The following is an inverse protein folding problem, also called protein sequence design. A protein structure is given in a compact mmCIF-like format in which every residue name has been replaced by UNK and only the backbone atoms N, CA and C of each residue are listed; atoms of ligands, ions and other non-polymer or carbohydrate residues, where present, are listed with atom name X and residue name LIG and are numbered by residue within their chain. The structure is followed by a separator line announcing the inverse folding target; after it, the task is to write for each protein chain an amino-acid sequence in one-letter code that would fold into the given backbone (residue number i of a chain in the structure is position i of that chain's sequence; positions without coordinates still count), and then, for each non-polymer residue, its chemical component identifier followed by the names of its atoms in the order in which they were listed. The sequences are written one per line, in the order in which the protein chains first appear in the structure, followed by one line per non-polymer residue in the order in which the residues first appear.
data_IF_678467864024
#
_entry.id   IF_678467864024
#
_cell.length_a   1.000
_cell.length_b   1.000
_cell.length_c   1.000
_cell.angle_alpha   90.00
_cell.angle_beta   90.00
_cell.angle_gamma   90.00
#
_symmetry.space_group_name_H-M   'P 1'
#
loop_
_entity.id
_entity.type
_entity.pdbx_description
1 polymer ?
#
# COMPACT_ATOMS: atom_id res chain seq x y z
N UNK A 1 6.31 16.60 -10.70
CA UNK A 1 5.89 15.29 -10.09
C UNK A 1 4.53 14.73 -9.58
N UNK A 2 3.52 14.66 -10.36
CA UNK A 2 2.79 14.38 -9.43
C UNK A 2 2.32 13.20 -8.58
N UNK A 3 2.16 13.02 -7.40
CA UNK A 3 2.40 11.92 -6.30
C UNK A 3 1.49 10.83 -6.67
N UNK A 4 1.96 9.72 -7.18
CA UNK A 4 1.37 8.82 -7.66
C UNK A 4 0.31 7.87 -6.40
N UNK A 5 -0.61 8.03 -6.91
CA UNK A 5 -1.73 7.13 -5.79
C UNK A 5 -2.99 7.56 -5.54
N UNK A 6 -4.05 7.52 -4.93
CA UNK A 6 -5.22 7.38 -4.37
C UNK A 6 -5.43 7.83 -3.15
N UNK A 7 -5.38 9.50 -2.98
CA UNK A 7 -5.74 9.88 -1.94
C UNK A 7 -6.94 9.66 -0.72
N UNK A 8 -8.13 9.13 -1.31
CA UNK A 8 -9.20 8.37 -0.76
C UNK A 8 -8.86 7.60 0.19
N UNK A 9 -7.85 6.28 -0.23
CA UNK A 9 -7.36 5.60 0.23
C UNK A 9 -7.45 5.48 2.19
N UNK A 10 -9.06 5.04 3.02
CA UNK A 10 -9.20 5.11 4.29
C UNK A 10 -8.38 3.61 5.17
N UNK A 11 -6.91 4.29 5.59
CA UNK A 11 -5.77 3.44 5.97
C UNK A 11 -6.18 2.90 7.67
N UNK A 12 -7.27 3.21 8.05
CA UNK A 12 -8.49 2.58 9.30
C UNK A 12 -8.57 1.33 9.42
N UNK A 13 -9.07 1.65 7.82
CA UNK A 13 -9.41 0.11 7.19
C UNK A 13 -8.20 -1.02 6.83
N UNK A 14 -7.39 -0.51 6.73
CA UNK A 14 -5.94 -1.78 6.42
C UNK A 14 -5.80 -2.59 7.52
N UNK A 15 -5.33 -3.71 7.55
CA UNK A 15 -4.19 -4.37 8.18
C UNK A 15 -2.74 -3.99 8.93
N UNK A 16 -2.83 -4.02 10.14
CA UNK A 16 -1.93 -3.69 10.78
C UNK A 16 -0.33 -3.61 9.97
N UNK A 17 -0.37 -4.72 9.38
CA UNK A 17 0.84 -4.76 8.62
C UNK A 17 0.81 -4.24 7.06
N UNK A 18 -0.30 -3.51 6.22
CA UNK A 18 -0.63 -3.50 4.95
C UNK A 18 0.49 -1.91 4.68
N UNK A 19 1.27 -1.96 3.89
CA UNK A 19 1.82 -0.95 3.75
C UNK A 19 1.50 -0.69 2.30
N UNK A 20 1.14 -0.82 1.13
CA UNK A 20 0.67 -0.89 0.09
C UNK A 20 -1.09 -1.18 0.10
N UNK A 21 -1.83 0.30 -0.97
CA UNK A 21 -2.90 -0.62 -1.31
C UNK A 21 -3.24 -0.04 -3.00
N UNK A 22 -3.38 -1.14 -3.75
CA UNK A 22 -3.48 -1.07 -5.17
C UNK A 22 -4.75 -1.97 -5.67
N UNK A 23 -5.06 -1.77 -7.20
CA UNK A 23 -6.32 -2.15 -8.10
C UNK A 23 -5.53 -3.07 -8.55
N UNK A 24 -5.98 -4.13 -9.04
CA UNK A 24 -5.66 -5.39 -10.17
C UNK A 24 -6.55 -4.63 -11.36
N UNK A 25 -5.99 -5.40 -12.57
CA UNK A 25 -6.59 -5.37 -13.60
C UNK A 25 -8.21 -6.47 -13.81
N UNK A 26 -8.66 -6.72 -13.04
CA UNK A 26 -9.88 -7.31 -12.98
C UNK A 26 -11.08 -6.03 -12.11
N UNK A 27 -10.28 -5.21 -11.55
CA UNK A 27 -10.49 -4.06 -11.14
C UNK A 27 -10.84 -4.13 -8.89
N UNK A 28 -10.32 -5.12 -9.10
CA UNK A 28 -10.46 -5.30 -7.33
C UNK A 28 -9.61 -4.94 -6.96
N UNK A 29 -9.65 -4.11 -5.48
CA UNK A 29 -8.32 -3.49 -4.42
C UNK A 29 -7.93 -4.57 -3.56
N UNK A 30 -7.19 -4.59 -3.08
CA UNK A 30 -5.85 -5.42 -2.03
C UNK A 30 -4.98 -4.17 -1.11
N UNK A 31 -5.21 -4.79 -0.21
CA UNK A 31 -4.10 -4.19 0.96
C UNK A 31 -2.81 -5.43 0.01
N UNK A 32 -1.53 -4.77 0.36
CA UNK A 32 -0.29 -5.87 0.46
C UNK A 32 0.56 -5.43 1.47
N UNK A 33 0.56 -6.38 2.44
CA UNK A 33 1.13 -6.23 3.76
C UNK A 33 2.83 -6.19 3.80
N UNK A 34 3.63 -6.11 5.04
CA UNK A 34 4.60 -6.13 5.30
C UNK A 34 4.63 -7.94 5.83
N UNK A 35 5.38 -8.91 5.04
CA UNK A 35 5.25 -10.62 5.97
C UNK A 35 5.78 -10.62 7.45
N UNK A 36 4.54 -11.01 8.45
CA UNK A 36 4.89 -11.36 9.39
C UNK A 36 5.72 -12.61 9.45
N UNK A 37 7.27 -12.44 9.33
CA UNK A 37 8.59 -13.30 9.35
C UNK A 37 8.96 -13.53 10.51
N UNK A 38 8.10 -14.76 10.99
CA UNK A 38 8.44 -15.79 11.78
C UNK A 38 9.85 -15.99 11.72
N UNK A 39 10.91 -15.63 12.13
CA UNK A 39 12.51 -16.34 12.51
C UNK A 39 13.05 -17.05 11.24
N UNK A 40 12.53 -18.37 10.71
CA UNK A 40 12.36 -19.05 10.38
C UNK A 40 11.97 -19.68 8.69
N UNK A 41 10.91 -18.42 8.07
CA UNK A 41 10.83 -19.04 6.33
C UNK A 41 12.04 -17.53 6.12
N UNK A 42 12.45 -18.38 4.67
CA UNK A 42 13.19 -17.41 3.78
C UNK A 42 12.38 -16.97 2.38
N UNK A 43 11.38 -17.63 2.94
CA UNK A 43 10.18 -16.96 1.69
C UNK A 43 9.62 -15.40 1.88
N UNK A 44 9.77 -14.43 1.33
CA UNK A 44 8.62 -13.24 1.72
C UNK A 44 7.21 -13.16 0.55
N UNK A 45 6.35 -13.51 1.23
CA UNK A 45 5.03 -13.98 0.55
C UNK A 45 3.95 -12.58 1.25
N UNK A 46 3.67 -11.53 0.45
CA UNK A 46 2.84 -10.64 0.78
C UNK A 46 1.39 -11.32 0.91
N UNK A 47 0.78 -11.91 2.01
CA UNK A 47 -0.55 -12.20 2.17
C UNK A 47 -1.61 -10.87 1.39
N UNK A 48 -1.96 -11.23 0.38
CA UNK A 48 -2.90 -10.05 -0.80
C UNK A 48 -4.25 -10.50 -0.21
N UNK A 49 -4.37 -8.89 1.08
CA UNK A 49 -6.36 -8.66 1.91
C UNK A 49 -6.64 -8.23 0.95
N UNK A 50 -8.17 -8.63 0.85
CA UNK A 50 -8.98 -8.15 0.17
C UNK A 50 -9.45 -6.82 0.07
N UNK A 51 -9.07 -5.34 -0.78
CA UNK A 51 -9.73 -3.93 0.13
C UNK A 51 -10.48 -3.21 -0.17
N UNK A 52 -11.54 -2.56 0.06
CA UNK A 52 -12.38 -1.34 -0.68
C UNK A 52 -11.46 -0.85 -1.89
N UNK A 53 -12.57 -0.70 -2.81
CA UNK A 53 -11.99 0.02 -3.99
C UNK A 53 -11.81 1.30 -3.56
N UNK A 54 -12.12 1.88 -2.39
CA UNK A 54 -12.67 3.59 -1.95
C UNK A 54 -13.21 4.10 -3.07
N UNK A 55 -13.93 3.99 -4.12
CA UNK A 55 -13.86 4.50 -5.23
C UNK A 55 -12.99 4.97 -6.48
N UNK A 56 -12.53 4.47 -6.32
CA UNK A 56 -11.10 5.02 -7.48
C UNK A 56 -11.73 4.60 -8.73
N UNK A 57 -11.52 4.96 -9.45
CA UNK A 57 -11.62 5.39 -10.91
C UNK A 57 -10.45 5.63 -11.71
N UNK A 58 -9.78 4.99 -12.28
CA UNK A 58 -8.30 5.17 -12.73
C UNK A 58 -7.84 4.04 -13.37
N UNK A 59 -6.60 4.05 -14.06
CA UNK A 59 -5.88 3.09 -14.34
C UNK A 59 -5.42 2.01 -13.34
N UNK A 60 -5.72 0.85 -13.24
CA UNK A 60 -5.22 0.20 -12.44
C UNK A 60 -3.22 0.41 -11.60
N UNK A 61 -2.41 0.72 -13.08
CA UNK A 61 -1.44 0.55 -13.15
C UNK A 61 -0.75 1.82 -12.28
N UNK A 62 -1.77 3.09 -12.18
CA UNK A 62 -1.18 3.94 -11.21
C UNK A 62 -1.82 4.16 -9.97
N UNK A 63 -2.87 2.76 -9.45
CA UNK A 63 -3.53 3.00 -8.50
C UNK A 63 -2.52 2.75 -7.05
N UNK A 64 -1.45 2.36 -7.43
CA UNK A 64 -0.38 1.80 -6.06
C UNK A 64 -0.32 3.00 -5.20
N UNK A 65 -0.70 3.18 -3.82
CA UNK A 65 -1.11 4.03 -3.16
C UNK A 65 0.01 3.26 -1.63
N UNK A 66 1.15 4.07 -1.24
CA UNK A 66 1.90 3.49 -0.14
C UNK A 66 1.28 4.45 0.99
N UNK A 67 0.80 3.39 2.43
CA UNK A 67 0.60 4.34 3.05
C UNK A 67 1.26 5.02 4.08
N UNK A 68 0.48 6.12 4.32
CA UNK A 68 1.59 7.53 5.00
C UNK A 68 1.88 6.35 6.03
N UNK A 69 3.76 7.15 6.07
CA UNK A 69 4.23 7.25 7.43
C UNK A 69 3.74 7.76 8.56
N UNK A 70 3.74 7.36 9.65
CA UNK A 70 2.80 8.33 11.13
C UNK A 70 3.86 9.51 11.46
N UNK A 71 3.67 10.40 10.91
CA UNK A 71 4.25 11.56 11.06
C UNK A 71 5.25 11.55 12.42
N UNK A 72 6.79 11.50 11.93
CA UNK A 72 7.54 11.38 12.77
C UNK A 72 8.67 11.03 12.58
N UNK A 73 9.03 10.75 10.60
CA UNK A 73 9.87 10.32 10.30
C UNK A 73 10.05 11.53 9.04
N UNK A 74 10.86 12.36 9.17
CA UNK A 74 10.90 13.53 7.70
C UNK A 74 12.19 12.49 7.17
N UNK A 75 11.74 12.32 5.93
CA UNK A 75 12.57 11.91 4.95
C UNK A 75 13.25 12.74 4.95
N UNK A 76 14.74 12.88 5.33
CA UNK A 76 15.81 13.19 5.21
C UNK A 76 15.91 13.15 3.38
N UNK A 77 15.97 14.46 2.90
CA UNK A 77 16.83 14.96 1.33
C UNK A 77 18.01 14.98 1.80
N UNK A 78 19.09 13.53 1.53
CA UNK A 78 19.81 13.63 1.17
C UNK A 78 20.13 14.77 -0.16
N UNK A 79 21.00 16.16 -0.07
CA UNK A 79 21.42 16.78 -1.58
C UNK A 79 22.64 16.27 -1.42
N UNK A 80 23.23 15.86 -2.23
CA UNK A 80 24.47 16.44 -2.68
C UNK A 80 24.49 15.93 -4.43
#
# INVERSE_FOLDING_TARGET
MTPTGHPGVDWKKAPRLARWWAMDAGGKAHWFCEPDVAAFTDFWFSERAPAPDFGYVGDYKQSLTARPARAGMKAARGDQ
#
